data_IF_383355440747
#
_entry.id   IF_383355440747
#
_cell.length_a   1.000
_cell.length_b   1.000
_cell.length_c   1.000
_cell.angle_alpha   90.00
_cell.angle_beta   90.00
_cell.angle_gamma   90.00
#
_symmetry.space_group_name_H-M   'P 1'
#
loop_
_entity.id
_entity.type
_entity.pdbx_description
1 polymer ?
#
# COMPACT_ATOMS: atom_id res chain seq x y z
N UNK A 1 -6.12 -34.01 1.75
CA UNK A 1 -5.80 -33.09 0.63
C UNK A 1 -5.24 -31.88 1.15
N UNK A 2 -3.91 -31.30 0.47
CA UNK A 2 -3.76 -29.86 0.91
C UNK A 2 -4.62 -28.58 1.07
N UNK A 3 -4.83 -28.31 1.91
CA UNK A 3 -5.83 -27.13 1.84
C UNK A 3 -5.59 -25.97 2.18
N UNK A 4 -4.09 -25.68 0.79
CA UNK A 4 -3.49 -24.32 0.19
C UNK A 4 -3.84 -23.72 -1.14
N UNK A 5 -3.95 -22.87 -0.80
CA UNK A 5 -4.39 -21.88 -2.09
C UNK A 5 -3.11 -21.82 -3.00
N UNK A 6 -2.67 -22.34 -4.31
CA UNK A 6 -1.30 -21.92 -5.09
C UNK A 6 -1.36 -20.32 -5.37
N UNK A 7 0.04 -20.30 -5.10
CA UNK A 7 0.09 -18.69 -5.60
C UNK A 7 1.87 -18.93 -6.42
N UNK A 8 2.28 -18.02 -7.15
CA UNK A 8 3.38 -17.52 -7.82
C UNK A 8 4.92 -18.13 -6.42
N UNK A 9 4.64 -18.37 -5.36
CA UNK A 9 5.10 -18.07 -4.34
C UNK A 9 5.03 -19.47 -3.06
N UNK A 10 4.21 -20.36 -3.57
CA UNK A 10 3.62 -21.57 -2.76
C UNK A 10 5.16 -22.58 -2.90
N UNK A 11 5.33 -23.19 -2.23
CA UNK A 11 6.01 -24.22 -2.29
C UNK A 11 7.37 -23.94 -1.67
N UNK A 12 7.87 -22.85 -1.53
CA UNK A 12 8.76 -22.22 -0.59
C UNK A 12 8.63 -22.20 1.08
N UNK A 13 7.71 -22.37 1.57
CA UNK A 13 7.53 -22.79 3.30
C UNK A 13 6.12 -23.29 3.26
N UNK A 14 6.01 -24.65 3.28
CA UNK A 14 5.01 -24.45 3.46
C UNK A 14 3.85 -24.40 5.00
N UNK A 15 4.58 -24.06 5.85
CA UNK A 15 3.61 -23.49 7.14
C UNK A 15 2.57 -22.13 6.99
N UNK A 16 3.92 -21.30 5.70
CA UNK A 16 3.42 -20.15 5.44
C UNK A 16 2.84 -20.16 4.14
N UNK A 17 2.28 -20.98 3.77
CA UNK A 17 1.46 -21.31 2.94
C UNK A 17 0.10 -21.86 3.11
N UNK A 18 0.23 -22.51 4.54
CA UNK A 18 -1.03 -22.57 4.81
C UNK A 18 -1.68 -21.40 5.64
N UNK A 19 -0.98 -21.11 6.30
CA UNK A 19 -1.48 -19.63 7.12
C UNK A 19 -1.62 -18.65 5.98
N UNK A 20 -1.37 -18.39 4.51
CA UNK A 20 -1.68 -17.43 4.11
C UNK A 20 -3.04 -18.05 3.23
N UNK A 21 -3.23 -19.37 3.27
CA UNK A 21 -4.46 -20.33 2.54
C UNK A 21 -5.71 -19.73 3.16
N UNK A 22 -5.03 -20.00 4.85
CA UNK A 22 -6.33 -20.30 5.77
C UNK A 22 -6.78 -18.65 5.84
N UNK A 23 -5.96 -17.65 5.87
CA UNK A 23 -5.97 -15.66 6.26
C UNK A 23 -7.21 -15.47 4.99
N UNK A 24 -6.66 -15.87 3.88
CA UNK A 24 -7.32 -15.64 2.38
C UNK A 24 -9.02 -15.81 2.75
N UNK A 25 -8.35 -17.49 2.63
CA UNK A 25 -9.91 -18.06 3.12
C UNK A 25 -10.76 -17.09 3.89
N UNK A 26 -10.63 -17.09 4.55
CA UNK A 26 -11.26 -16.28 6.03
C UNK A 26 -11.50 -14.99 5.61
N UNK A 27 -10.41 -14.28 4.87
CA UNK A 27 -11.28 -13.00 4.52
C UNK A 27 -11.89 -13.06 4.03
N UNK A 28 -12.44 -13.75 2.35
CA UNK A 28 -13.31 -13.81 1.56
C UNK A 28 -14.53 -14.28 2.28
N UNK A 29 -14.61 -15.70 3.52
CA UNK A 29 -15.50 -15.61 3.91
C UNK A 29 -16.37 -14.98 5.18
N UNK A 30 -16.08 -13.46 5.09
CA UNK A 30 -16.27 -12.87 5.92
C UNK A 30 -16.56 -11.31 4.95
N UNK A 31 -16.47 -11.46 3.87
CA UNK A 31 -16.78 -10.28 3.18
C UNK A 31 -15.55 -8.98 3.79
N UNK A 32 -14.33 -9.17 4.14
CA UNK A 32 -13.55 -8.51 4.70
C UNK A 32 -12.16 -7.92 3.72
N UNK A 33 -12.38 -8.93 2.94
CA UNK A 33 -11.69 -8.02 1.56
C UNK A 33 -12.35 -7.56 0.68
N UNK A 34 -11.84 -6.46 -0.26
CA UNK A 34 -12.31 -6.03 -1.32
C UNK A 34 -11.72 -6.35 -2.41
N UNK A 35 -11.91 -7.41 -2.69
CA UNK A 35 -11.64 -8.18 -4.48
C UNK A 35 -11.51 -9.30 -3.73
N UNK A 36 -10.62 -10.34 -4.89
CA UNK A 36 -9.89 -11.37 -4.36
C UNK A 36 -8.68 -11.01 -3.37
N UNK A 37 -8.13 -11.85 -2.32
CA UNK A 37 -7.13 -11.08 -1.47
C UNK A 37 -5.84 -12.33 -1.81
N UNK A 38 -6.15 -13.33 -2.73
CA UNK A 38 -5.08 -14.43 -3.04
C UNK A 38 -4.16 -13.61 -3.61
N UNK A 39 -2.39 -13.73 -3.16
CA UNK A 39 -1.10 -13.76 -4.01
C UNK A 39 -1.03 -12.36 -3.82
N UNK A 40 -1.42 -11.65 -2.82
CA UNK A 40 -1.30 -10.14 -2.60
C UNK A 40 -1.83 -9.24 -1.40
N UNK A 41 -0.64 -8.55 -1.07
CA UNK A 41 -1.67 -7.75 -0.37
C UNK A 41 -3.27 -7.45 -0.23
N UNK A 42 -4.31 -7.26 0.45
CA UNK A 42 -5.75 -7.28 0.60
C UNK A 42 -5.97 -6.09 0.68
N UNK A 43 -6.60 -5.78 -0.12
CA UNK A 43 -7.41 -4.18 -0.19
C UNK A 43 -8.78 -4.90 0.79
N UNK A 44 -9.08 -4.30 2.28
CA UNK A 44 -9.64 -4.69 2.66
C UNK A 44 -11.10 -3.69 3.36
N UNK A 45 -12.12 -3.97 3.90
CA UNK A 45 -13.33 -2.57 4.24
C UNK A 45 -12.90 -2.11 5.73
N UNK A 46 -13.11 -0.91 6.12
CA UNK A 46 -12.00 -0.38 6.83
C UNK A 46 -10.70 0.56 7.14
N UNK A 47 -10.15 0.23 5.84
CA UNK A 47 -9.01 0.80 5.43
C UNK A 47 -8.65 2.01 5.54
N UNK A 48 -10.01 3.34 5.28
CA UNK A 48 -9.92 4.31 5.56
C UNK A 48 -9.86 4.85 7.44
N UNK A 49 -10.63 4.10 7.82
CA UNK A 49 -11.02 3.99 9.60
C UNK A 49 -9.59 3.46 9.96
N UNK A 50 -9.02 2.46 9.87
CA UNK A 50 -7.42 2.29 9.91
C UNK A 50 -6.43 3.42 10.06
N UNK A 51 -6.12 3.91 8.88
CA UNK A 51 -5.48 5.09 8.24
C UNK A 51 -6.13 6.16 9.12
N UNK A 52 -6.96 6.37 9.37
CA UNK A 52 -7.47 7.94 11.00
C UNK A 52 -7.03 6.86 12.34
N UNK A 53 -7.06 5.47 12.55
CA UNK A 53 -7.01 5.12 14.09
C UNK A 53 -4.72 5.26 14.33
N UNK A 54 -4.61 5.30 12.72
CA UNK A 54 -3.02 4.99 12.92
C UNK A 54 -2.82 6.80 12.82
N UNK A 55 -3.19 7.51 12.34
CA UNK A 55 -3.14 9.06 12.54
C UNK A 55 -3.37 9.41 13.76
N UNK A 56 -3.63 9.02 14.97
CA UNK A 56 -4.05 9.16 16.39
C UNK A 56 -3.22 9.01 17.34
N UNK A 57 -1.42 8.05 16.29
CA UNK A 57 -0.86 7.59 17.13
C UNK A 57 -0.08 8.98 17.52
N UNK A 58 0.79 8.75 18.69
CA UNK A 58 2.22 9.49 19.20
C UNK A 58 3.29 9.35 17.96
N UNK A 59 3.47 8.53 18.04
CA UNK A 59 4.55 7.78 16.49
C UNK A 59 4.06 8.72 15.44
N UNK A 60 2.77 8.44 14.75
CA UNK A 60 2.38 9.17 13.57
C UNK A 60 2.52 11.40 14.09
N UNK A 61 2.10 11.58 14.63
CA UNK A 61 1.91 12.76 15.03
C UNK A 61 3.76 13.34 15.45
N UNK A 62 4.28 12.81 15.47
CA UNK A 62 5.79 13.08 15.84
C UNK A 62 6.86 13.07 13.96
N UNK A 63 5.99 11.87 13.50
CA UNK A 63 6.83 11.58 12.20
C UNK A 63 6.46 12.73 10.95
N UNK A 64 7.42 13.38 10.36
CA UNK A 64 8.16 14.39 9.75
C UNK A 64 7.74 13.56 8.13
N UNK A 65 7.83 12.04 7.97
CA UNK A 65 8.58 11.02 6.94
C UNK A 65 7.87 10.54 7.34
N UNK A 66 7.48 9.33 6.18
CA UNK A 66 6.21 8.32 5.75
C UNK A 66 6.94 7.46 4.82
N UNK A 67 7.35 6.24 4.92
CA UNK A 67 7.49 5.30 4.16
C UNK A 67 6.07 4.31 3.62
N UNK A 68 5.52 4.39 2.82
CA UNK A 68 4.51 3.46 2.48
C UNK A 68 4.94 2.45 1.08
N UNK A 69 4.56 1.29 0.79
CA UNK A 69 4.19 0.96 -0.35
C UNK A 69 3.06 0.91 -1.56
N UNK A 70 3.21 1.13 -2.53
CA UNK A 70 2.14 1.06 -3.74
C UNK A 70 0.46 0.40 -3.40
N UNK A 71 0.81 -0.41 -2.70
CA UNK A 71 -0.68 -1.38 -2.15
C UNK A 71 -1.55 -0.82 -1.96
N UNK A 72 -2.74 -0.66 -2.72
CA UNK A 72 -4.33 -0.30 -2.45
C UNK A 72 -4.89 -0.78 -0.83
N UNK A 73 -4.33 -1.54 -0.26
CA UNK A 73 -4.27 -1.79 1.21
C UNK A 73 -4.09 -0.32 1.91
N UNK A 74 -2.92 0.44 1.33
CA UNK A 74 -2.25 1.69 1.71
C UNK A 74 -2.58 2.73 1.09
N UNK A 75 -3.22 2.74 0.54
CA UNK A 75 -3.87 3.92 0.07
C UNK A 75 -4.10 5.19 0.56
N UNK A 76 -4.92 5.12 1.81
CA UNK A 76 -5.56 6.04 2.57
C UNK A 76 -4.45 6.02 4.01
N UNK A 77 -3.34 5.49 4.27
CA UNK A 77 -2.26 6.28 4.80
C UNK A 77 -1.58 7.24 4.35
N UNK A 78 -1.09 6.76 2.79
CA UNK A 78 -0.42 7.75 1.41
C UNK A 78 -1.48 8.94 2.04
N UNK A 79 -3.07 8.94 1.43
CA UNK A 79 -3.21 9.92 1.28
C UNK A 79 -3.59 10.76 2.62
N UNK A 80 -3.25 10.56 4.22
CA UNK A 80 -3.50 11.07 4.87
C UNK A 80 -2.12 11.69 5.26
N UNK A 81 -1.07 11.10 4.82
CA UNK A 81 0.31 11.58 5.28
C UNK A 81 0.40 12.69 4.12
N UNK A 82 -0.08 12.66 3.36
CA UNK A 82 0.00 14.57 2.61
C UNK A 82 -0.69 15.01 2.85
N UNK A 83 -1.83 14.99 3.34
CA UNK A 83 -2.70 15.70 3.86
C UNK A 83 -2.46 15.88 5.29
N UNK A 84 -1.92 15.64 6.12
CA UNK A 84 -1.11 15.77 7.18
C UNK A 84 0.57 16.88 6.81
N UNK A 85 0.53 17.17 6.14
CA UNK A 85 1.54 17.49 5.53
C UNK A 85 3.28 16.97 5.56
N UNK A 86 3.25 15.66 5.63
CA UNK A 86 4.34 14.41 5.59
C UNK A 86 4.86 14.50 4.35
N UNK A 87 6.38 14.28 4.51
CA UNK A 87 6.83 13.92 3.44
C UNK A 87 6.54 12.20 3.25
N UNK A 88 5.75 11.97 1.94
CA UNK A 88 6.01 10.38 1.74
C UNK A 88 6.87 9.72 0.53
N UNK A 89 7.46 8.84 1.53
CA UNK A 89 8.44 8.10 0.46
C UNK A 89 7.50 6.74 -0.32
N UNK A 90 7.18 6.88 -1.40
CA UNK A 90 6.74 5.47 -1.96
C UNK A 90 7.68 4.64 -2.95
N UNK A 91 7.61 3.38 -2.79
CA UNK A 91 8.29 2.40 -3.24
C UNK A 91 8.32 2.28 -4.15
N UNK A 92 8.61 2.01 -5.72
CA UNK A 92 8.52 1.33 -6.66
C UNK A 92 8.27 0.29 -6.89
N UNK A 93 6.94 -0.47 -7.41
CA UNK A 93 6.97 -1.51 -7.95
C UNK A 93 8.13 -3.05 -8.16
N UNK A 94 8.56 -3.88 -6.82
CA UNK A 94 9.48 -5.06 -7.13
C UNK A 94 10.79 -4.58 -6.52
N UNK A 95 11.17 -3.07 -6.12
CA UNK A 95 12.30 -2.65 -6.00
C UNK A 95 13.27 -3.02 -7.09
N UNK A 96 12.96 -2.78 -8.37
CA UNK A 96 13.80 -3.64 -9.20
C UNK A 96 15.11 -2.50 -9.55
N UNK A 97 14.98 -1.23 -9.49
CA UNK A 97 15.47 -0.21 -10.03
C UNK A 97 16.57 0.82 -8.87
N UNK A 98 17.25 0.71 -8.85
CA UNK A 98 18.66 2.19 -8.02
C UNK A 98 17.98 2.41 -7.43
N UNK A 99 16.88 3.56 -7.92
CA UNK A 99 15.97 4.78 -7.70
C UNK A 99 14.66 4.07 -7.15
N UNK A 100 14.92 3.27 -5.95
CA UNK A 100 13.65 2.93 -5.58
C UNK A 100 12.42 2.96 -5.06
N UNK A 101 12.35 4.84 -4.77
CA UNK A 101 11.78 5.44 -3.96
C UNK A 101 11.62 6.85 -5.00
N UNK A 102 10.38 6.93 -4.96
CA UNK A 102 9.59 8.48 -4.70
C UNK A 102 9.36 9.46 -4.08
N UNK A 103 9.85 10.41 -3.63
CA UNK A 103 9.44 11.47 -2.41
C UNK A 103 8.25 12.61 -3.17
N UNK A 104 6.94 12.35 -2.37
CA UNK A 104 6.02 13.29 -2.24
C UNK A 104 5.76 13.81 -1.42
N UNK A 105 5.20 14.91 -1.70
CA UNK A 105 4.85 16.15 -0.91
C UNK A 105 3.85 16.98 -1.69
N UNK A 106 2.77 17.41 -0.62
CA UNK A 106 1.56 18.10 -0.80
C UNK A 106 1.90 19.38 -1.54
N UNK A 107 2.83 20.22 -1.01
CA UNK A 107 3.04 21.25 -1.91
C UNK A 107 3.91 21.40 -3.02
N UNK A 108 4.45 20.39 -3.31
CA UNK A 108 4.87 20.02 -4.59
C UNK A 108 3.84 19.71 -5.95
N UNK A 109 3.20 18.37 -5.07
CA UNK A 109 2.29 18.11 -5.53
C UNK A 109 1.37 18.93 -6.14
N UNK A 110 0.91 20.22 -5.19
CA UNK A 110 -0.02 21.44 -5.88
C UNK A 110 0.54 22.37 -6.61
N UNK A 111 1.44 22.52 -6.79
CA UNK A 111 2.78 23.43 -7.66
C UNK A 111 2.22 22.47 -9.10
N UNK A 112 2.05 21.40 -9.00
CA UNK A 112 2.19 20.80 -10.36
C UNK A 112 0.58 20.50 -10.91
N UNK A 113 -0.48 20.73 -9.91
CA UNK A 113 -1.86 20.27 -10.14
C UNK A 113 -1.86 19.33 -10.18
N UNK A 114 -1.56 18.46 -9.34
CA UNK A 114 -1.84 16.81 -9.16
C UNK A 114 -2.73 16.86 -7.68
N UNK A 115 -3.71 16.32 -7.96
CA UNK A 115 -4.59 15.87 -6.85
C UNK A 115 -3.97 14.72 -5.85
N UNK A 116 -4.29 15.32 -4.31
CA UNK A 116 -3.39 14.18 -3.39
C UNK A 116 -4.07 12.83 -3.41
N UNK A 117 -5.70 13.08 -3.90
CA UNK A 117 -5.88 11.46 -3.85
C UNK A 117 -5.22 10.70 -5.15
N UNK A 118 -5.18 11.07 -6.61
CA UNK A 118 -4.95 10.45 -7.45
C UNK A 118 -3.44 10.38 -7.17
N UNK A 119 -2.45 11.40 -6.32
CA UNK A 119 -1.01 11.13 -6.24
C UNK A 119 -1.23 9.92 -4.80
N UNK A 120 -2.28 9.66 -4.03
CA UNK A 120 -2.14 8.06 -3.08
C UNK A 120 -1.97 7.44 -3.66
N UNK A 121 -2.60 7.35 -4.85
CA UNK A 121 -2.74 5.89 -5.29
C UNK A 121 -1.59 5.02 -5.28
N UNK A 122 -1.48 3.35 -5.99
CA UNK A 122 -0.73 2.69 -7.00
C UNK A 122 -0.32 3.50 -7.77
N UNK A 123 -1.41 4.30 -9.09
CA UNK A 123 -0.55 5.13 -10.11
C UNK A 123 -0.43 6.32 -10.15
N UNK A 124 -0.10 6.88 -9.39
CA UNK A 124 -0.02 8.59 -8.27
C UNK A 124 1.62 8.55 -9.12
N UNK A 125 2.04 7.81 -8.58
CA UNK A 125 3.84 7.01 -8.65
C UNK A 125 4.17 7.47 -10.44
N UNK A 126 2.49 6.92 -11.04
CA UNK A 126 3.45 6.83 -12.59
C UNK A 126 3.46 8.21 -13.16
N UNK A 127 2.11 8.99 -12.74
CA UNK A 127 2.29 10.39 -12.97
C UNK A 127 3.10 11.25 -12.17
N UNK A 128 4.40 11.10 -11.33
CA UNK A 128 5.23 11.54 -10.99
C UNK A 128 6.60 10.63 -11.16
N UNK A 129 6.65 9.26 -12.02
CA UNK A 129 7.88 8.66 -11.96
C UNK A 129 8.49 9.37 -13.44
N UNK A 130 9.72 10.04 -12.97
CA UNK A 130 10.66 10.76 -14.40
C UNK A 130 10.39 9.80 -15.37
N UNK A 131 9.84 10.34 -17.13
CA UNK A 131 9.79 9.37 -17.75
C UNK A 131 11.08 8.46 -18.02
N UNK A 132 10.97 7.01 -18.45
CA UNK A 132 11.88 6.12 -18.41
C UNK A 132 11.92 5.21 -16.92
N UNK A 133 10.96 4.69 -16.61
CA UNK A 133 11.26 3.65 -15.42
C UNK A 133 9.86 3.33 -15.29
N UNK A 134 9.52 2.60 -15.94
CA UNK A 134 8.83 1.40 -16.07
C UNK A 134 9.99 0.44 -16.97
#
# INVERSE_FOLDING_TARGET
MSNTMPTEWSGHHEAKDRLRSQVWTALQAQGAALGNPVGHIPRFAGAEQAAERLATLPCWSRARVIKSNPDRAQEPVRLRALQDGKQLYMAVPRLTKPRCFVALEAATLAQQGVDLNVAATNRGGDALWPPGGV
#
